data_IF_611111559331
#
_entry.id   IF_611111559331
#
_cell.length_a   1.000
_cell.length_b   1.000
_cell.length_c   1.000
_cell.angle_alpha   90.00
_cell.angle_beta   90.00
_cell.angle_gamma   90.00
#
_symmetry.space_group_name_H-M   'P 1'
#
loop_
_entity.id
_entity.type
_entity.pdbx_description
1 polymer ?
#
# COMPACT_ATOMS: atom_id res chain seq x y z
N UNK A 1 8.97 0.26 -15.94
CA UNK A 1 7.76 -0.64 -14.82
C UNK A 1 6.43 -0.28 -14.55
N UNK A 2 5.61 -1.00 -14.78
CA UNK A 2 4.02 -0.68 -14.53
C UNK A 2 3.98 0.19 -13.34
N UNK A 3 2.96 1.07 -13.21
CA UNK A 3 2.69 1.92 -11.99
C UNK A 3 2.23 0.73 -10.90
N UNK A 4 1.43 -0.08 -10.89
CA UNK A 4 0.98 -1.10 -10.05
C UNK A 4 1.66 -2.34 -9.68
N UNK A 5 3.14 -2.44 -10.29
CA UNK A 5 3.98 -3.08 -9.48
C UNK A 5 4.78 -2.26 -8.47
N UNK A 6 4.92 -0.35 -9.04
CA UNK A 6 5.98 0.43 -8.39
C UNK A 6 5.23 0.59 -7.24
N UNK A 7 3.67 0.64 -6.53
CA UNK A 7 3.26 0.80 -5.77
C UNK A 7 2.88 -0.23 -4.45
N UNK A 8 2.45 -1.41 -5.39
CA UNK A 8 1.81 -2.48 -4.61
C UNK A 8 2.94 -3.54 -4.34
N UNK A 9 4.19 -3.89 -4.63
CA UNK A 9 5.46 -4.12 -4.39
C UNK A 9 6.36 -3.11 -3.83
N UNK A 10 6.90 -3.91 -2.76
CA UNK A 10 8.57 -3.55 -1.86
C UNK A 10 9.35 -3.22 -2.66
N UNK A 11 9.84 -4.50 -3.92
CA UNK A 11 10.47 -4.55 -4.64
C UNK A 11 10.59 -3.66 -5.83
N UNK A 12 9.89 -3.43 -6.34
CA UNK A 12 9.43 -2.30 -7.27
C UNK A 12 9.33 -1.00 -6.77
N UNK A 13 9.40 -0.82 -5.49
CA UNK A 13 8.90 0.25 -5.00
C UNK A 13 10.51 1.14 -4.62
N UNK A 14 11.30 -0.03 -4.26
CA UNK A 14 12.40 0.71 -3.82
C UNK A 14 13.15 0.42 -5.03
N UNK A 15 13.25 -0.13 -5.98
CA UNK A 15 14.32 -0.02 -7.33
C UNK A 15 13.35 0.95 -7.89
N UNK A 16 12.61 1.69 -8.36
CA UNK A 16 12.05 3.01 -8.60
C UNK A 16 12.88 4.19 -7.40
N UNK A 17 12.63 4.49 -6.52
CA UNK A 17 13.20 5.07 -5.92
C UNK A 17 15.17 4.71 -6.36
N UNK A 18 15.30 3.66 -5.88
CA UNK A 18 16.71 3.94 -5.79
C UNK A 18 17.01 4.19 -8.10
N UNK A 19 16.05 4.04 -9.02
CA UNK A 19 16.24 4.45 -10.23
C UNK A 19 16.30 6.38 -10.06
N UNK A 20 15.43 6.89 -9.02
CA UNK A 20 15.29 8.22 -9.36
C UNK A 20 16.63 8.49 -8.76
N UNK A 21 17.12 8.34 -7.33
CA UNK A 21 18.38 8.48 -6.79
C UNK A 21 19.80 8.86 -7.80
N UNK A 22 19.74 7.68 -8.61
CA UNK A 22 20.63 7.66 -9.92
C UNK A 22 20.46 8.44 -10.74
N UNK A 23 19.52 8.58 -11.32
CA UNK A 23 19.43 9.93 -12.22
C UNK A 23 19.16 11.28 -11.71
N UNK A 24 19.04 11.65 -10.75
CA UNK A 24 18.91 12.98 -9.66
C UNK A 24 19.85 13.16 -8.89
N UNK A 25 20.60 12.45 -8.25
CA UNK A 25 22.21 12.51 -7.91
C UNK A 25 22.24 12.89 -6.63
N UNK A 26 20.79 12.04 -5.77
CA UNK A 26 20.80 12.54 -4.36
C UNK A 26 21.66 11.54 -3.69
N UNK A 27 22.13 12.44 -2.23
CA UNK A 27 22.96 11.70 -1.57
C UNK A 27 22.48 10.52 -0.71
N UNK A 28 20.91 10.17 -0.82
CA UNK A 28 20.58 8.78 -0.18
C UNK A 28 19.03 9.28 -0.13
N UNK A 29 17.82 8.36 0.42
CA UNK A 29 16.97 8.64 0.12
C UNK A 29 15.81 7.67 1.40
N UNK A 30 15.43 8.71 2.11
CA UNK A 30 14.62 8.64 3.09
C UNK A 30 13.45 7.74 2.51
N UNK A 31 13.02 6.77 3.67
CA UNK A 31 12.03 6.09 2.89
C UNK A 31 11.53 5.45 4.10
N UNK A 32 10.03 5.57 3.95
CA UNK A 32 9.09 4.87 4.96
C UNK A 32 8.87 3.79 4.07
N UNK A 33 9.06 2.07 4.44
CA UNK A 33 8.81 0.74 3.83
C UNK A 33 7.77 0.10 4.56
N UNK A 34 6.45 0.28 4.45
CA UNK A 34 5.82 -0.45 5.33
C UNK A 34 5.77 -1.97 4.43
N UNK A 35 6.22 -3.12 4.97
CA UNK A 35 6.05 -4.06 4.02
C UNK A 35 4.74 -4.30 3.15
N UNK A 36 4.52 -5.03 2.16
CA UNK A 36 3.67 -5.16 1.19
C UNK A 36 3.36 -6.98 1.44
N UNK A 37 2.46 -7.78 1.42
CA UNK A 37 1.93 -8.97 1.28
C UNK A 37 2.07 -9.23 -0.25
N UNK A 38 3.16 -10.26 -0.30
CA UNK A 38 3.46 -10.86 -1.64
C UNK A 38 2.37 -11.48 -2.16
N UNK A 39 1.22 -11.99 -1.61
CA UNK A 39 0.11 -12.27 -1.92
C UNK A 39 -0.99 -11.04 -2.73
N UNK A 40 -0.77 -9.92 -2.28
CA UNK A 40 -1.70 -8.90 -2.40
C UNK A 40 -2.19 -8.59 -3.84
N UNK A 41 -1.05 -8.65 -5.10
CA UNK A 41 -2.04 -8.63 -6.36
C UNK A 41 -2.55 -10.04 -6.43
N UNK A 42 -3.00 -10.99 -5.61
CA UNK A 42 -3.45 -12.01 -6.05
C UNK A 42 -5.15 -12.16 -5.69
N UNK A 43 -5.09 -10.79 -4.80
CA UNK A 43 -7.00 -10.62 -4.61
C UNK A 43 -7.20 -9.30 -5.95
N UNK A 44 -6.35 -9.35 -6.72
CA UNK A 44 -7.01 -8.43 -8.55
C UNK A 44 -7.53 -8.96 -8.97
N UNK A 45 -9.03 -8.17 -9.58
CA UNK A 45 -10.06 -9.48 -10.12
C UNK A 45 -9.51 -8.81 -11.83
N UNK A 46 -9.27 -7.62 -12.12
CA UNK A 46 -8.78 -7.12 -13.52
C UNK A 46 -8.11 -6.01 -13.28
N UNK A 47 -7.28 -5.36 -14.70
CA UNK A 47 -6.48 -3.85 -14.21
C UNK A 47 -6.84 -3.45 -16.10
N UNK A 48 -7.20 -2.27 -15.91
CA UNK A 48 -7.46 -2.09 -17.35
C UNK A 48 -6.51 -0.78 -17.54
N UNK A 49 -5.66 -0.11 -18.81
CA UNK A 49 -5.00 1.01 -18.83
C UNK A 49 -6.28 1.78 -19.40
N UNK A 50 -6.50 2.69 -18.93
CA UNK A 50 -6.88 4.22 -19.03
C UNK A 50 -6.39 5.44 -19.28
N UNK A 51 -6.67 6.80 -20.10
CA UNK A 51 -6.24 7.87 -20.15
C UNK A 51 -5.57 8.21 -19.32
N UNK A 52 -6.19 8.06 -17.92
CA UNK A 52 -5.73 8.50 -16.51
C UNK A 52 -4.86 7.85 -16.13
N UNK A 53 -4.71 6.68 -16.16
CA UNK A 53 -3.80 5.72 -15.88
C UNK A 53 -4.52 4.12 -15.57
N UNK A 54 -3.47 3.54 -15.16
CA UNK A 54 -3.96 2.17 -14.45
C UNK A 54 -5.07 1.63 -13.49
N UNK A 55 -6.58 1.12 -14.14
CA UNK A 55 -7.55 0.95 -13.36
C UNK A 55 -7.41 -0.33 -12.92
N UNK A 56 -7.08 -0.25 -11.30
CA UNK A 56 -7.44 -1.98 -10.67
C UNK A 56 -8.48 -2.21 -10.24
N UNK A 57 -9.41 -3.16 -10.46
CA UNK A 57 -10.58 -3.80 -9.39
C UNK A 57 -10.41 -4.95 -8.96
N UNK A 58 -10.44 -4.51 -7.56
CA UNK A 58 -10.11 -5.76 -6.45
C UNK A 58 -11.28 -7.03 -6.60
N UNK A 59 -11.44 -8.32 -6.22
CA UNK A 59 -12.56 -9.01 -5.84
C UNK A 59 -13.49 -8.62 -4.87
N UNK A 60 -13.19 -7.27 -4.03
CA UNK A 60 -14.11 -7.33 -3.48
C UNK A 60 -15.17 -5.80 -4.15
N UNK A 61 -14.76 -5.60 -5.58
CA UNK A 61 -15.62 -4.90 -6.28
C UNK A 61 -15.38 -3.64 -5.81
N UNK A 62 -14.03 -3.40 -5.10
CA UNK A 62 -13.32 -1.46 -4.61
C UNK A 62 -12.51 -1.40 -6.29
N UNK A 63 -12.43 -0.02 -6.72
CA UNK A 63 -11.38 0.16 -7.28
C UNK A 63 -10.34 0.46 -6.88
N UNK A 64 -9.11 0.72 -7.95
CA UNK A 64 -8.10 1.75 -7.14
C UNK A 64 -7.48 2.06 -8.83
N UNK A 65 -7.88 3.45 -9.20
CA UNK A 65 -6.86 4.36 -10.03
C UNK A 65 -5.25 4.37 -9.35
N UNK A 66 -4.84 3.93 -10.62
CA UNK A 66 -3.31 4.54 -10.53
C UNK A 66 -2.86 5.44 -11.68
N UNK A 67 -2.74 7.09 -11.10
CA UNK A 67 -2.72 7.80 -12.43
C UNK A 67 -1.38 7.38 -12.66
N UNK A 68 -1.00 8.30 -14.09
CA UNK A 68 0.38 8.26 -14.59
C UNK A 68 1.46 8.52 -14.06
N UNK A 69 1.29 9.58 -13.08
CA UNK A 69 2.06 10.50 -12.56
C UNK A 69 1.41 11.09 -10.91
N UNK A 70 0.51 10.46 -10.61
CA UNK A 70 0.28 10.96 -8.67
C UNK A 70 0.22 9.00 -8.13
N UNK A 71 -0.42 9.43 -6.42
CA UNK A 71 -0.66 8.92 -6.02
C UNK A 71 -1.90 7.76 -6.29
N UNK A 72 -1.77 6.54 -6.30
CA UNK A 72 -3.00 5.23 -6.18
C UNK A 72 -4.06 6.16 -5.64
N UNK A 73 -5.19 6.02 -6.23
CA UNK A 73 -6.60 6.73 -5.90
C UNK A 73 -7.62 5.52 -5.54
N UNK A 74 -8.10 5.15 -4.34
CA UNK A 74 -9.07 3.77 -3.95
C UNK A 74 -10.26 4.42 -3.76
N UNK A 75 -11.52 4.25 -3.97
CA UNK A 75 -12.71 4.19 -3.91
C UNK A 75 -13.46 3.17 -3.13
N UNK A 76 -14.26 3.14 -2.64
CA UNK A 76 -15.43 2.21 -2.45
C UNK A 76 -16.18 1.67 -3.58
N UNK A 77 -16.69 0.15 -3.63
CA UNK A 77 -17.49 -0.77 -4.34
C UNK A 77 -18.58 0.37 -5.05
N UNK A 78 -19.21 1.18 -4.23
CA UNK A 78 -20.15 2.05 -4.85
C UNK A 78 -19.81 3.43 -5.66
N UNK A 79 -18.17 3.57 -5.84
CA UNK A 79 -17.87 4.55 -5.93
C UNK A 79 -17.59 6.14 -4.88
N UNK A 80 -18.02 5.93 -4.18
CA UNK A 80 -18.19 6.53 -2.74
C UNK A 80 -16.67 6.81 -2.32
N UNK A 81 -16.05 7.93 -1.44
CA UNK A 81 -14.85 8.30 -0.63
C UNK A 81 -15.06 7.39 0.12
N UNK A 82 -13.84 6.76 0.27
CA UNK A 82 -13.52 5.97 1.48
C UNK A 82 -13.64 6.25 2.96
N UNK A 83 -14.52 5.48 3.54
CA UNK A 83 -14.91 5.83 5.10
C UNK A 83 -13.61 6.13 5.61
N UNK A 84 -14.00 7.56 6.76
CA UNK A 84 -12.63 8.05 7.25
C UNK A 84 -13.44 7.86 8.67
N UNK A 85 -12.07 7.99 9.77
CA UNK A 85 -12.64 8.24 11.01
C UNK A 85 -12.89 9.77 11.42
N UNK A 86 -14.07 9.60 12.32
CA UNK A 86 -14.65 10.32 13.00
C UNK A 86 -13.89 10.48 14.37
N UNK A 87 -12.90 11.35 14.69
CA UNK A 87 -11.91 11.00 16.09
C UNK A 87 -13.04 11.87 17.21
N UNK A 88 -13.86 12.45 17.03
CA UNK A 88 -14.95 12.58 18.10
C UNK A 88 -16.07 11.61 18.58
N UNK A 89 -15.87 10.52 17.87
CA UNK A 89 -17.10 9.37 18.26
C UNK A 89 -16.00 8.44 17.88
N UNK A 90 -14.83 8.05 18.21
CA UNK A 90 -13.70 7.03 18.98
C UNK A 90 -13.42 7.31 20.25
N UNK A 91 -13.75 6.11 21.18
CA UNK A 91 -13.24 6.06 22.05
C UNK A 91 -11.68 5.85 22.33
N UNK A 92 -10.61 6.21 22.44
CA UNK A 92 -9.26 5.50 22.78
C UNK A 92 -9.29 4.37 23.04
N UNK A 93 -9.82 4.07 23.96
CA UNK A 93 -9.68 2.79 24.50
C UNK A 93 -10.37 1.42 23.24
N UNK A 94 -11.01 1.85 22.44
CA UNK A 94 -12.01 1.11 21.59
C UNK A 94 -11.33 1.34 20.28
N UNK A 95 -10.04 0.84 19.67
CA UNK A 95 -9.65 1.21 17.97
C UNK A 95 -9.85 0.07 17.48
N UNK A 96 -10.70 -1.03 18.07
CA UNK A 96 -11.27 -2.18 16.90
C UNK A 96 -12.08 -1.77 15.59
N UNK A 97 -12.38 -0.80 15.79
CA UNK A 97 -13.31 -0.08 14.43
C UNK A 97 -12.16 0.62 13.30
N UNK A 98 -10.64 0.78 13.65
CA UNK A 98 -9.92 1.03 12.44
C UNK A 98 -9.93 0.24 11.45
N UNK A 99 -10.00 -1.06 11.88
CA UNK A 99 -9.98 -2.02 10.32
C UNK A 99 -11.10 -2.25 9.79
N UNK A 100 -11.98 -1.68 9.92
CA UNK A 100 -13.16 -1.27 8.94
C UNK A 100 -13.20 -0.02 8.30
N UNK A 101 -12.43 0.95 8.62
CA UNK A 101 -12.16 2.61 7.92
C UNK A 101 -11.39 2.46 6.75
N UNK A 102 -11.86 2.14 5.62
CA UNK A 102 -10.81 1.70 4.59
C UNK A 102 -10.06 3.12 3.89
N UNK A 103 -10.43 4.25 4.78
CA UNK A 103 -9.60 5.45 4.42
C UNK A 103 -8.34 5.60 5.87
N UNK A 104 -8.82 5.09 6.19
CA UNK A 104 -7.42 4.73 7.74
C UNK A 104 -6.85 3.67 6.97
N UNK A 105 -6.94 2.32 6.78
CA UNK A 105 -5.93 1.63 6.02
C UNK A 105 -5.43 1.89 4.84
N UNK A 106 -5.93 2.47 3.92
CA UNK A 106 -5.26 2.80 2.61
C UNK A 106 -4.63 4.27 3.09
N UNK A 107 -5.17 5.40 3.94
CA UNK A 107 -4.16 6.22 4.38
C UNK A 107 -2.76 6.09 4.96
N UNK A 108 -2.99 5.02 5.71
CA UNK A 108 -1.01 4.66 6.26
C UNK A 108 -0.51 3.75 5.50
N UNK A 109 -1.02 3.01 4.82
CA UNK A 109 -0.57 1.40 3.84
C UNK A 109 -0.49 1.54 2.72
N UNK A 110 -1.47 1.98 1.80
CA UNK A 110 -1.96 2.61 0.77
C UNK A 110 -2.34 0.54 0.22
N UNK A 111 -3.20 0.25 0.47
CA UNK A 111 -4.23 -0.65 0.87
C UNK A 111 -5.18 -0.83 1.08
N UNK A 112 -6.30 -1.62 0.60
CA UNK A 112 -7.52 -1.65 0.35
C UNK A 112 -7.71 -2.13 1.88
N UNK A 113 -6.73 -3.01 1.71
CA UNK A 113 -7.76 -4.10 3.60
C UNK A 113 -6.00 -4.56 3.93
N UNK A 114 -6.15 -4.03 5.75
CA UNK A 114 -5.21 -4.99 6.30
C UNK A 114 -4.74 -6.51 6.22
N UNK A 115 -3.93 -6.91 5.44
CA UNK A 115 -3.38 -8.38 5.05
C UNK A 115 -2.98 -9.02 6.11
N UNK A 116 -3.54 -10.50 6.26
CA UNK A 116 -3.11 -11.35 7.06
C UNK A 116 -3.40 -11.07 8.54
N UNK A 117 -4.34 -10.21 9.29
CA UNK A 117 -4.59 -9.96 10.02
C UNK A 117 -5.66 -10.98 10.98
N UNK A 118 -5.19 -11.93 12.43
CA UNK A 118 -6.02 -12.49 12.50
C UNK A 118 -6.84 -12.08 14.20
N UNK A 119 -6.60 -10.68 14.54
CA UNK A 119 -7.15 -10.07 15.77
C UNK A 119 -7.63 -8.70 15.35
N UNK A 120 -8.88 -8.45 15.14
CA UNK A 120 -9.59 -7.11 15.27
C UNK A 120 -8.78 -5.91 15.79
N UNK A 121 -8.44 -4.84 15.80
CA UNK A 121 -7.80 -3.57 16.44
C UNK A 121 -6.61 -3.08 15.86
N UNK A 122 -6.54 -2.17 15.75
CA UNK A 122 -5.39 -1.23 15.18
C UNK A 122 -4.13 -1.52 15.83
N UNK A 123 -2.87 -2.28 15.02
CA UNK A 123 -1.98 -2.96 15.99
C UNK A 123 -1.96 -4.05 16.85
N UNK A 124 -2.85 -4.66 17.18
CA UNK A 124 -3.04 -5.36 17.80
C UNK A 124 -2.52 -7.00 17.53
N UNK A 125 -2.18 -6.92 16.26
CA UNK A 125 -1.56 -7.98 15.37
C UNK A 125 -1.06 -7.01 14.47
N UNK A 126 0.54 -7.20 14.29
CA UNK A 126 1.19 -6.52 13.00
C UNK A 126 1.12 -7.78 12.21
N UNK A 127 0.78 -7.66 10.87
CA UNK A 127 0.74 -8.71 9.63
C UNK A 127 2.50 -8.54 9.83
N UNK A 128 2.74 -10.20 9.36
CA UNK A 128 4.46 -10.25 9.45
C UNK A 128 4.39 -9.71 7.77
N UNK A 129 3.85 -9.58 6.84
CA UNK A 129 3.79 -8.92 5.90
C UNK A 129 3.43 -7.53 5.53
N UNK A 130 3.73 -6.92 6.66
CA UNK A 130 3.27 -5.41 7.30
C UNK A 130 5.01 -4.98 7.54
N UNK A 131 6.13 -5.66 8.15
CA UNK A 131 7.22 -5.74 8.36
C UNK A 131 7.87 -5.74 7.09
N UNK A 132 9.10 -4.64 6.80
CA UNK A 132 9.77 -4.75 5.63
C UNK A 132 10.71 -5.71 5.89
N UNK A 133 10.65 -6.69 5.33
CA UNK A 133 12.16 -7.98 5.53
C UNK A 133 12.93 -7.53 4.68
N UNK A 134 14.10 -7.50 4.79
CA UNK A 134 14.75 -6.94 3.39
C UNK A 134 15.42 -8.71 3.07
N UNK A 135 15.29 -8.88 2.00
CA UNK A 135 16.09 -10.15 0.70
C UNK A 135 17.81 -9.77 1.09
N UNK A 136 18.34 -9.11 1.77
CA UNK A 136 19.77 -8.95 1.40
C UNK A 136 20.32 -10.67 1.52
N UNK A 137 20.97 -10.90 0.20
CA UNK A 137 21.99 -11.52 -0.41
C UNK A 137 23.19 -11.14 0.26
N UNK A 138 24.20 -11.04 1.76
CA UNK A 138 25.30 -10.31 1.65
C UNK A 138 26.28 -10.37 0.48
N UNK A 139 26.68 -9.85 -0.32
CA UNK A 139 27.40 -9.26 -1.43
C UNK A 139 27.99 -8.82 -0.04
N UNK A 140 29.55 -9.00 -0.37
CA UNK A 140 30.42 -8.28 0.70
C UNK A 140 30.54 -6.70 -0.01
N UNK A 141 30.06 -6.07 0.69
CA UNK A 141 30.72 -4.49 0.72
C UNK A 141 31.19 -4.44 1.64
N UNK A 142 32.90 -4.04 0.58
CA UNK A 142 34.42 -3.56 1.58
C UNK A 142 33.89 -2.28 1.27
N UNK A 143 33.67 -1.68 2.23
CA UNK A 143 33.80 0.21 2.61
C UNK A 143 34.99 -0.08 2.90
#
# INVERSE_FOLDING_TARGET
MPPHKIWFSSEGFAEALVMLQQQYRFDGILVNLPGRPETLLDDLESMTDTQEGELLCWKSGEPTLIPWDDNPQHRMADASDLLRADFTKIEADHLDCFDGLTGYTWGIYHTPFPPEKSLRGHLSDIPPSALFRPKWSRGNWNC
#
